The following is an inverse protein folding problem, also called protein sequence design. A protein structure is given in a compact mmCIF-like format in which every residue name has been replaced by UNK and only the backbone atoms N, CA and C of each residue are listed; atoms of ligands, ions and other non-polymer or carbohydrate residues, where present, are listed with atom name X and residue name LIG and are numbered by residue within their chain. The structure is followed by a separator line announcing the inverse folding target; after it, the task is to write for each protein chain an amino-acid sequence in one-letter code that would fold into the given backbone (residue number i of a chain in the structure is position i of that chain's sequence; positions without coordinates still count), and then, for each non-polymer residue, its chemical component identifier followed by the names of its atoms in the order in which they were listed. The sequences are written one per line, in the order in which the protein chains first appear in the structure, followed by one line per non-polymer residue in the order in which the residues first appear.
data_IF_001934520359
#
_entry.id   IF_001934520359
#
_cell.length_a   1.000
_cell.length_b   1.000
_cell.length_c   1.000
_cell.angle_alpha   90.00
_cell.angle_beta   90.00
_cell.angle_gamma   90.00
#
_symmetry.space_group_name_H-M   'P 1'
#
loop_
_entity.id
_entity.type
_entity.pdbx_description
1 polymer ?
#
# COMPACT_ATOMS: atom_id res chain seq x y z
N UNK A 1 -55.37 8.38 -48.65
CA UNK A 1 -54.28 9.47 -49.06
C UNK A 1 -53.41 9.91 -48.25
N UNK A 2 -52.77 10.04 -47.01
CA UNK A 2 -51.73 10.52 -46.32
C UNK A 2 -52.53 11.65 -45.23
N UNK A 3 -52.21 11.47 -44.02
CA UNK A 3 -51.03 11.56 -43.43
C UNK A 3 -50.84 12.16 -41.81
N UNK A 4 -50.25 10.98 -41.05
CA UNK A 4 -49.96 11.09 -39.53
C UNK A 4 -49.27 12.37 -38.87
N UNK A 5 -49.80 13.28 -38.33
CA UNK A 5 -49.05 14.03 -37.51
C UNK A 5 -49.88 14.16 -35.63
N UNK A 6 -49.05 14.01 -34.69
CA UNK A 6 -49.05 13.98 -33.52
C UNK A 6 -48.38 13.28 -31.96
N UNK A 7 -47.17 12.84 -32.92
CA UNK A 7 -46.16 12.22 -31.87
C UNK A 7 -45.35 13.28 -31.02
N UNK A 8 -45.30 13.23 -29.54
CA UNK A 8 -44.21 13.11 -29.34
C UNK A 8 -43.86 14.82 -28.47
N UNK A 9 -44.74 15.00 -27.47
CA UNK A 9 -43.70 15.84 -26.00
C UNK A 9 -43.99 15.30 -24.95
N UNK A 10 -43.30 14.70 -23.81
CA UNK A 10 -42.83 14.17 -22.63
C UNK A 10 -41.95 12.95 -22.90
N UNK A 11 -40.48 13.51 -22.58
CA UNK A 11 -39.33 12.98 -21.65
C UNK A 11 -38.01 13.81 -22.01
N UNK A 12 -37.96 14.77 -21.05
CA UNK A 12 -36.99 15.32 -20.83
C UNK A 12 -37.04 15.94 -18.96
N UNK A 13 -36.88 14.40 -18.52
CA UNK A 13 -36.42 14.28 -17.06
C UNK A 13 -35.28 13.47 -16.44
N UNK A 14 -34.77 14.34 -15.55
CA UNK A 14 -33.75 13.32 -14.90
C UNK A 14 -32.43 12.64 -15.91
N UNK A 15 -31.36 13.47 -16.01
CA UNK A 15 -30.13 12.47 -16.15
C UNK A 15 -29.22 13.64 -15.69
N UNK A 16 -29.79 13.90 -14.77
CA UNK A 16 -28.68 14.34 -14.01
C UNK A 16 -27.57 13.26 -13.13
N UNK A 17 -26.74 12.88 -13.81
CA UNK A 17 -25.54 12.26 -13.34
C UNK A 17 -25.15 12.71 -12.26
N UNK A 18 -25.46 12.35 -10.85
CA UNK A 18 -24.71 12.69 -9.80
C UNK A 18 -23.10 12.24 -10.22
N UNK A 19 -22.29 12.87 -10.48
CA UNK A 19 -20.63 12.82 -10.30
C UNK A 19 -20.61 12.83 -8.89
N UNK A 20 -20.75 11.28 -8.48
CA UNK A 20 -19.64 10.92 -7.30
C UNK A 20 -18.45 11.81 -7.71
N UNK A 21 -17.82 12.70 -6.80
CA UNK A 21 -16.57 13.40 -6.78
C UNK A 21 -15.26 12.27 -5.86
N UNK A 22 -14.91 11.94 -6.88
CA UNK A 22 -13.82 11.21 -6.51
C UNK A 22 -12.76 11.89 -5.49
N UNK A 23 -13.23 11.97 -4.05
CA UNK A 23 -12.82 12.97 -2.87
C UNK A 23 -10.95 12.64 -2.55
N UNK A 24 -10.71 12.94 -3.55
CA UNK A 24 -8.97 13.19 -2.73
C UNK A 24 -8.91 13.48 -1.30
N UNK A 25 -8.65 12.76 -0.78
CA UNK A 25 -8.21 13.27 0.84
C UNK A 25 -6.82 13.10 1.12
N UNK A 26 -6.55 14.47 2.08
CA UNK A 26 -5.08 14.43 2.28
C UNK A 26 -4.25 13.84 3.02
N UNK A 27 -3.29 12.99 2.86
CA UNK A 27 -2.84 11.96 3.90
C UNK A 27 -1.44 12.61 4.28
N UNK A 28 -1.52 12.62 5.75
CA UNK A 28 0.04 13.19 6.69
C UNK A 28 0.37 12.27 6.99
N UNK A 29 2.01 12.15 6.79
CA UNK A 29 2.79 10.86 6.80
C UNK A 29 3.71 11.33 8.37
N UNK A 30 3.43 10.82 9.09
CA UNK A 30 4.04 10.78 10.58
C UNK A 30 5.46 9.95 10.86
N UNK A 31 5.58 9.52 10.01
CA UNK A 31 7.28 8.36 10.06
C UNK A 31 7.16 7.10 9.65
N UNK A 32 8.07 6.41 10.75
CA UNK A 32 8.09 5.40 10.61
C UNK A 32 8.67 4.65 12.02
N UNK A 33 7.93 3.53 12.37
CA UNK A 33 8.01 3.23 13.88
C UNK A 33 8.86 2.08 14.38
N UNK A 34 8.02 0.72 13.35
CA UNK A 34 9.43 -0.45 13.19
C UNK A 34 10.03 -0.47 11.88
N UNK A 35 11.34 -0.61 11.74
CA UNK A 35 11.91 -0.69 10.68
C UNK A 35 13.60 -1.20 11.33
N UNK A 36 13.51 -1.03 9.51
CA UNK A 36 15.38 -1.88 9.76
C UNK A 36 15.63 -1.39 8.02
N UNK A 37 17.05 -1.23 7.79
CA UNK A 37 17.79 -0.89 6.84
C UNK A 37 17.94 -2.42 6.16
N UNK A 38 17.91 -2.39 4.92
CA UNK A 38 17.58 -3.44 3.67
C UNK A 38 18.45 -2.95 2.45
N UNK A 39 19.34 -3.61 1.70
CA UNK A 39 19.81 -3.30 0.59
C UNK A 39 19.13 -4.04 -0.44
N UNK A 40 18.47 -3.16 -1.28
CA UNK A 40 17.83 -3.76 -2.35
C UNK A 40 18.58 -3.98 -3.42
N UNK A 41 18.31 -5.32 -4.05
CA UNK A 41 18.62 -5.84 -5.33
C UNK A 41 17.09 -6.08 -6.43
N UNK A 42 16.99 -5.19 -6.65
CA UNK A 42 15.67 -5.00 -7.63
C UNK A 42 16.76 -4.37 -9.14
N UNK A 43 16.91 -5.46 -10.03
CA UNK A 43 17.92 -5.23 -11.52
C UNK A 43 16.33 -3.97 -12.39
N UNK A 44 17.15 -2.94 -12.78
CA UNK A 44 16.10 -2.11 -13.32
C UNK A 44 15.70 -1.24 -12.71
N UNK A 45 15.59 -1.33 -11.47
CA UNK A 45 14.92 -0.04 -10.48
C UNK A 45 15.68 0.91 -10.37
N UNK A 46 15.63 1.93 -10.28
CA UNK A 46 16.18 3.40 -9.48
C UNK A 46 16.87 3.17 -8.16
N UNK A 47 16.63 2.14 -6.95
CA UNK A 47 16.87 2.06 -5.88
C UNK A 47 18.03 0.84 -5.40
N UNK A 48 17.79 0.14 -7.13
CA UNK A 48 18.73 -0.84 -7.21
C UNK A 48 20.20 -1.28 -6.87
N UNK A 49 20.99 -1.69 -5.54
CA UNK A 49 22.19 -1.76 -4.81
C UNK A 49 22.15 -0.78 -3.58
N UNK A 50 21.15 0.22 -3.67
CA UNK A 50 20.94 1.35 -2.49
C UNK A 50 20.57 0.60 -1.22
N UNK A 51 20.60 0.75 -0.20
CA UNK A 51 20.48 0.90 1.03
C UNK A 51 19.10 1.82 1.82
N UNK A 52 18.21 1.59 1.97
CA UNK A 52 16.91 1.98 2.37
C UNK A 52 16.36 1.50 3.42
N UNK A 53 15.33 2.51 4.47
CA UNK A 53 14.47 1.98 5.54
C UNK A 53 13.23 1.01 4.54
N UNK A 54 12.84 -0.17 5.03
CA UNK A 54 11.73 -0.78 4.93
C UNK A 54 11.62 -0.99 6.33
N UNK A 55 9.86 -1.57 6.67
CA UNK A 55 9.49 -1.16 7.83
C UNK A 55 7.82 -0.48 7.79
N UNK A 56 7.42 -0.24 8.84
CA UNK A 56 5.70 0.44 9.14
C UNK A 56 6.07 1.65 9.02
N UNK A 57 4.87 2.37 8.06
CA UNK A 57 4.70 3.89 8.25
C UNK A 57 4.00 3.92 9.14
N UNK A 58 3.90 5.16 9.78
CA UNK A 58 2.25 5.59 11.05
C UNK A 58 2.17 7.16 9.50
N UNK A 59 0.86 7.10 9.32
CA UNK A 59 0.27 7.85 8.50
C UNK A 59 -1.08 8.49 9.71
N UNK A 60 -1.38 9.71 9.05
CA UNK A 60 -2.89 9.71 9.38
C UNK A 60 -3.90 10.40 8.20
N UNK A 61 -5.18 9.57 8.17
CA UNK A 61 -5.86 9.91 7.00
C UNK A 61 -6.96 9.46 7.84
N UNK A 62 -7.92 10.86 6.59
CA UNK A 62 -9.69 11.08 7.48
C UNK A 62 -9.69 11.09 8.74
N UNK A 63 -9.23 12.06 9.78
CA UNK A 63 -8.91 12.19 11.20
C UNK A 63 -8.78 10.42 11.70
N UNK A 64 -8.29 9.89 10.88
CA UNK A 64 -7.57 8.22 11.54
C UNK A 64 -6.27 8.00 11.41
N UNK A 65 -5.20 7.35 12.57
CA UNK A 65 -3.92 7.19 12.42
C UNK A 65 -3.94 5.50 11.87
N UNK A 66 -3.11 5.42 11.37
CA UNK A 66 -3.28 4.22 10.41
C UNK A 66 -1.87 4.16 10.65
N UNK A 67 -1.73 2.37 10.35
CA UNK A 67 -0.52 1.77 9.76
C UNK A 67 -0.31 1.37 8.46
N UNK A 68 0.66 1.49 7.97
CA UNK A 68 0.67 1.61 6.55
C UNK A 68 2.02 1.07 6.07
N UNK A 69 2.68 0.77 5.05
CA UNK A 69 3.51 0.04 4.47
C UNK A 69 3.95 0.38 2.47
N UNK A 70 4.75 1.04 2.39
CA UNK A 70 5.56 1.29 1.11
C UNK A 70 5.66 0.74 0.15
N UNK A 71 4.40 0.42 -0.92
CA UNK A 71 4.30 -0.27 -2.04
C UNK A 71 5.53 -0.39 -3.36
N UNK A 72 5.75 0.82 -3.38
CA UNK A 72 6.06 1.75 -4.50
C UNK A 72 8.03 1.70 -4.00
N UNK A 73 8.54 0.76 -4.67
CA UNK A 73 10.27 0.57 -4.01
C UNK A 73 11.27 2.06 -4.87
N UNK A 74 10.59 2.47 -5.92
CA UNK A 74 11.26 3.26 -6.43
C UNK A 74 10.89 4.78 -5.85
N UNK A 75 9.68 4.86 -5.16
CA UNK A 75 9.12 6.43 -4.70
C UNK A 75 9.34 6.49 -3.01
N UNK A 76 9.04 7.21 -2.46
CA UNK A 76 9.53 7.98 -0.88
C UNK A 76 7.64 8.26 -0.34
N UNK A 77 7.86 7.52 0.26
CA UNK A 77 6.36 7.84 1.33
C UNK A 77 6.42 9.86 1.72
N UNK A 78 5.26 10.28 1.90
CA UNK A 78 5.37 11.82 2.24
C UNK A 78 3.88 12.22 2.39
N UNK A 79 3.76 13.82 2.71
CA UNK A 79 2.31 14.01 2.92
C UNK A 79 1.90 14.11 1.13
N UNK A 80 1.13 14.06 1.14
CA UNK A 80 0.07 14.38 0.02
C UNK A 80 -1.55 14.26 0.20
N UNK A 81 -1.93 15.07 -0.83
CA UNK A 81 -2.96 14.54 -1.39
C UNK A 81 -3.61 13.12 -2.09
N UNK A 82 -4.04 11.89 -1.67
CA UNK A 82 -3.99 10.43 -2.12
C UNK A 82 -5.16 10.55 -2.76
N UNK A 83 -5.47 9.34 -3.39
CA UNK A 83 -6.56 8.82 -4.40
C UNK A 83 -6.56 7.66 -3.86
N UNK A 84 -7.73 6.59 -3.58
CA UNK A 84 -7.58 5.72 -2.41
C UNK A 84 -8.07 4.33 -4.06
N UNK A 85 -6.87 3.21 -3.93
CA UNK A 85 -7.49 2.44 -4.91
C UNK A 85 -7.16 0.72 -4.54
N UNK A 86 -7.94 0.11 -4.77
CA UNK A 86 -7.73 -0.82 -4.41
C UNK A 86 -6.72 -2.40 -5.21
N UNK A 87 -6.09 -2.70 -3.95
CA UNK A 87 -5.62 -3.17 -4.08
C UNK A 87 -5.10 -4.67 -5.09
N UNK A 88 -6.46 -5.02 -5.25
CA UNK A 88 -6.55 -6.29 -5.90
C UNK A 88 -6.06 -6.04 -7.69
N UNK A 89 -6.81 -5.11 -7.75
CA UNK A 89 -7.57 -4.18 -9.06
C UNK A 89 -5.63 -3.41 -9.61
N UNK A 90 -5.44 -3.00 -8.44
CA UNK A 90 -4.35 -1.76 -8.56
C UNK A 90 -3.02 -2.26 -9.20
N UNK A 91 -2.45 -3.23 -8.14
CA UNK A 91 -1.61 -4.07 -8.03
C UNK A 91 -1.42 -4.92 -8.71
N UNK A 92 0.40 -5.15 -9.32
CA UNK A 92 0.72 -6.81 -9.73
C UNK A 92 0.86 -8.09 -8.42
N UNK A 93 0.17 -8.68 -8.24
CA UNK A 93 -0.14 -9.95 -7.46
C UNK A 93 -0.90 -9.27 -6.18
N UNK A 94 -1.62 -8.45 -6.45
CA UNK A 94 -2.19 -7.69 -5.38
C UNK A 94 -3.08 -8.26 -4.14
N UNK A 95 -3.65 -9.49 -5.09
CA UNK A 95 -4.50 -10.67 -3.85
C UNK A 95 -3.53 -10.90 -2.83
N UNK A 96 -2.23 -11.32 -3.47
CA UNK A 96 -1.03 -11.88 -2.20
C UNK A 96 -0.22 -10.86 -1.59
N UNK A 97 -0.14 -9.71 -1.91
CA UNK A 97 -0.17 -8.25 -1.10
C UNK A 97 -0.98 -8.12 -0.09
N UNK A 98 -2.13 -7.97 -0.31
CA UNK A 98 -3.63 -8.10 0.63
C UNK A 98 -3.20 -9.01 1.86
N UNK A 99 -3.22 -10.50 0.87
CA UNK A 99 -2.98 -11.65 2.16
C UNK A 99 -1.61 -11.51 2.95
N UNK A 100 -0.93 -10.78 2.21
CA UNK A 100 0.37 -10.82 3.35
C UNK A 100 0.04 -9.93 4.22
N UNK A 101 0.05 -8.39 3.99
CA UNK A 101 -0.71 -7.58 4.64
C UNK A 101 -1.86 -7.70 5.97
N UNK A 102 -2.84 -9.14 5.14
CA UNK A 102 -3.50 -9.14 6.32
C UNK A 102 -3.09 -10.40 7.51
N UNK A 103 -2.21 -11.20 6.75
CA UNK A 103 -1.43 -11.99 7.87
C UNK A 103 -0.83 -11.43 8.95
N UNK A 104 -0.04 -11.17 8.52
CA UNK A 104 1.68 -10.79 8.88
C UNK A 104 1.25 -9.24 9.46
N UNK A 105 0.78 -8.23 8.98
CA UNK A 105 0.70 -7.06 9.74
C UNK A 105 0.28 -6.82 11.46
N UNK A 106 -0.59 -7.55 11.97
CA UNK A 106 -1.44 -7.56 13.46
C UNK A 106 -0.08 -8.60 14.01
N UNK A 107 0.62 -9.39 13.53
CA UNK A 107 2.03 -9.95 14.22
C UNK A 107 3.07 -9.04 14.59
N UNK A 108 3.28 -7.82 14.30
CA UNK A 108 4.28 -7.22 13.85
C UNK A 108 4.71 -6.68 15.30
N UNK A 109 5.54 -6.98 15.92
CA UNK A 109 6.60 -6.53 17.46
C UNK A 109 7.64 -6.05 17.29
N UNK A 110 8.72 -6.12 16.08
CA UNK A 110 9.60 -5.81 15.82
C UNK A 110 10.07 -5.29 14.41
N UNK A 111 11.18 -4.50 14.90
CA UNK A 111 12.15 -3.87 13.36
C UNK A 111 12.49 -4.86 12.52
N UNK A 112 12.33 -6.03 12.83
CA UNK A 112 12.98 -6.95 11.70
C UNK A 112 11.53 -7.73 11.32
N UNK A 113 10.75 -7.62 12.09
CA UNK A 113 9.04 -8.36 11.67
C UNK A 113 8.79 -7.34 10.31
N UNK A 114 9.04 -6.25 10.84
CA UNK A 114 8.13 -5.14 10.52
C UNK A 114 9.06 -4.86 8.61
N UNK A 115 10.26 -5.02 8.60
CA UNK A 115 11.15 -5.14 7.44
C UNK A 115 11.04 -6.02 6.87
N UNK A 116 10.92 -7.43 7.16
CA UNK A 116 10.58 -8.59 6.60
C UNK A 116 9.51 -7.99 5.72
N UNK A 117 8.16 -7.60 6.37
CA UNK A 117 6.85 -7.74 5.63
C UNK A 117 6.61 -6.80 4.35
N UNK A 118 7.49 -5.60 4.89
CA UNK A 118 7.73 -4.54 3.61
C UNK A 118 8.49 -5.15 2.41
N UNK A 119 9.36 -6.12 2.67
CA UNK A 119 10.05 -6.28 1.72
C UNK A 119 9.86 -7.65 0.72
N UNK A 120 8.75 -8.61 1.64
CA UNK A 120 7.94 -9.32 1.38
C UNK A 120 6.98 -8.72 -0.08
N UNK A 121 6.38 -7.70 0.56
CA UNK A 121 5.17 -7.16 -0.18
C UNK A 121 6.05 -6.52 -1.52
N UNK A 122 7.27 -5.91 -1.50
CA UNK A 122 8.14 -5.60 -2.71
C UNK A 122 8.15 -7.00 -3.43
N UNK A 123 8.85 -7.79 -3.03
CA UNK A 123 9.06 -9.19 -3.81
C UNK A 123 7.84 -9.42 -4.60
N UNK A 124 6.67 -9.59 -3.98
CA UNK A 124 5.96 -10.14 -4.71
C UNK A 124 5.13 -8.88 -5.90
N UNK A 125 5.44 -8.00 -5.44
CA UNK A 125 5.02 -6.72 -6.49
C UNK A 125 5.55 -7.28 -7.83
N UNK A 126 7.26 -7.10 -7.62
CA UNK A 126 8.15 -6.96 -8.15
C UNK A 126 8.38 -8.45 -9.35
N UNK A 127 8.07 -9.50 -8.42
CA UNK A 127 8.45 -10.78 -9.25
C UNK A 127 7.79 -10.88 -10.39
N UNK A 128 8.66 -11.24 -11.77
CA UNK A 128 8.30 -11.57 -12.89
C UNK A 128 8.05 -12.67 -12.79
N UNK A 129 7.19 -13.44 -13.73
CA UNK A 129 6.99 -15.02 -13.83
C UNK A 129 8.11 -15.89 -14.86
N UNK A 130 9.96 -14.87 -14.81
CA UNK A 130 10.46 -15.40 -15.47
C UNK A 130 11.99 -15.65 -14.28
N UNK A 131 11.64 -15.27 -13.05
CA UNK A 131 12.31 -14.84 -12.28
C UNK A 131 12.57 -15.96 -10.88
N UNK A 132 11.80 -16.79 -11.15
CA UNK A 132 11.80 -18.04 -10.15
C UNK A 132 13.01 -18.86 -10.42
N UNK A 133 14.16 -18.76 -11.16
CA UNK A 133 15.46 -19.18 -10.77
C UNK A 133 16.78 -18.20 -10.85
N UNK A 134 16.39 -16.96 -10.21
CA UNK A 134 17.45 -16.18 -10.18
C UNK A 134 17.30 -15.24 -8.88
N UNK A 135 17.63 -15.97 -7.72
CA UNK A 135 18.05 -15.24 -6.61
C UNK A 135 16.46 -14.18 -5.92
N UNK A 136 16.58 -14.50 -4.52
CA UNK A 136 15.22 -13.52 -3.71
C UNK A 136 16.14 -11.82 -4.29
N UNK A 137 15.20 -11.05 -4.53
CA UNK A 137 15.40 -9.55 -4.84
C UNK A 137 15.54 -8.99 -3.66
N UNK A 138 15.89 -9.44 -2.85
CA UNK A 138 16.24 -8.35 -1.00
C UNK A 138 17.26 -9.64 -0.23
N UNK A 139 18.36 -9.29 0.33
CA UNK A 139 19.04 -9.89 1.15
C UNK A 139 18.75 -8.58 2.76
N UNK A 140 18.14 -9.37 3.39
CA UNK A 140 17.89 -9.05 4.84
C UNK A 140 19.25 -9.15 5.14
N UNK A 141 20.12 -8.25 5.51
CA UNK A 141 21.05 -8.57 6.24
C UNK A 141 20.91 -8.10 7.38
N UNK A 142 21.06 -9.38 9.05
CA UNK A 142 20.57 -8.53 10.14
C UNK A 142 21.70 -7.40 10.55
N UNK A 143 21.34 -6.49 10.70
CA UNK A 143 22.18 -5.63 11.47
C UNK A 143 22.35 -6.17 13.11
N UNK A 144 23.72 -6.44 13.25
CA UNK A 144 24.44 -7.09 14.41
C UNK A 144 23.76 -5.71 15.12
N UNK A 145 22.41 -5.81 16.31
CA UNK A 145 21.96 -4.86 17.05
C UNK A 145 21.71 -6.10 18.70
N UNK A 146 23.85 -5.52 19.38
CA UNK A 146 24.04 -5.63 20.23
C UNK A 146 22.91 -5.82 21.52
N UNK A 147 22.33 -6.71 21.74
CA UNK A 147 21.39 -7.19 22.75
C UNK A 147 20.20 -6.59 23.16
N UNK A 148 19.19 -7.06 23.79
CA UNK A 148 18.56 -7.22 25.12
C UNK A 148 16.83 -7.60 25.21
N UNK A 149 16.33 -8.31 26.07
CA UNK A 149 16.03 -9.34 26.33
C UNK A 149 14.02 -9.58 26.11
N UNK A 150 13.65 -10.54 26.35
CA UNK A 150 12.58 -11.15 26.61
C UNK A 150 11.74 -10.73 26.62
N UNK A 151 10.07 -10.27 26.57
CA UNK A 151 9.00 -10.27 27.42
C UNK A 151 7.69 -10.66 26.47
N UNK A 152 7.26 -11.66 26.45
CA UNK A 152 5.88 -12.39 27.73
C UNK A 152 4.44 -11.79 26.45
N UNK A 153 3.55 -12.92 26.06
CA UNK A 153 2.67 -12.90 24.99
C UNK A 153 1.16 -12.59 26.07
N UNK A 154 0.99 -11.58 25.48
CA UNK A 154 -0.56 -10.91 25.39
C UNK A 154 -1.46 -11.55 24.76
N UNK A 155 -3.02 -11.85 25.46
CA UNK A 155 -3.98 -11.85 24.87
C UNK A 155 -4.56 -11.19 23.54
N UNK A 156 -5.30 -12.22 22.82
CA UNK A 156 -6.03 -11.48 21.82
C UNK A 156 -7.05 -10.91 22.03
N UNK A 157 -7.52 -9.54 22.01
CA UNK A 157 -9.22 -9.21 21.47
C UNK A 157 -9.48 -9.53 20.06
N UNK A 158 -10.89 -9.68 20.57
CA UNK A 158 -12.29 -10.22 18.68
C UNK A 158 -12.59 -8.71 18.57
N UNK A 159 -13.13 -9.17 16.96
CA UNK A 159 -13.17 -7.92 15.97
C UNK A 159 -12.45 -6.78 15.66
N UNK A 160 -11.86 -6.87 14.65
CA UNK A 160 -11.83 -6.24 13.45
C UNK A 160 -12.34 -6.44 12.25
N UNK A 161 -13.22 -5.23 12.33
CA UNK A 161 -13.70 -4.34 11.14
C UNK A 161 -12.78 -4.61 10.25
N UNK A 162 -13.42 -5.33 8.86
CA UNK A 162 -12.79 -5.04 7.24
C UNK A 162 -11.91 -4.29 7.12
N UNK A 163 -10.71 -4.24 7.47
CA UNK A 163 -9.41 -2.97 7.20
C UNK A 163 -9.73 -2.86 5.28
N UNK A 164 -10.13 -2.06 4.91
CA UNK A 164 -10.11 -2.27 3.60
C UNK A 164 -8.42 -1.93 3.55
N UNK A 165 -7.67 -2.86 2.63
CA UNK A 165 -6.19 -2.06 2.10
C UNK A 165 -6.10 -1.46 0.87
N UNK A 166 -6.54 -0.25 1.63
CA UNK A 166 -6.09 0.98 0.94
C UNK A 166 -4.94 1.07 0.56
N UNK A 167 -4.36 0.81 -0.78
CA UNK A 167 -2.85 0.61 -1.20
C UNK A 167 -2.81 1.68 -1.92
N UNK A 168 -2.73 3.15 -0.56
CA UNK A 168 -2.90 4.84 -1.02
C UNK A 168 -1.38 4.87 -1.70
N UNK A 169 -0.98 4.57 -2.81
CA UNK A 169 -0.01 5.30 -3.60
C UNK A 169 0.46 6.45 -3.81
N UNK A 170 1.56 6.53 -2.80
CA UNK A 170 2.56 7.49 -2.57
C UNK A 170 2.75 8.20 -4.18
N UNK A 171 1.88 9.15 -4.48
CA UNK A 171 2.31 9.59 -6.07
C UNK A 171 2.91 10.89 -5.30
N UNK A 172 3.81 11.47 -5.46
CA UNK A 172 4.59 12.70 -4.97
C UNK A 172 3.92 13.20 -6.32
N UNK A 173 3.08 14.90 -6.40
CA UNK A 173 2.61 16.03 -6.85
C UNK A 173 3.83 16.47 -7.12
N UNK A 174 4.24 16.37 -8.56
CA UNK A 174 5.80 17.30 -8.76
C UNK A 174 6.07 18.89 -8.44
N UNK A 175 6.95 18.92 -7.61
CA UNK A 175 7.02 20.46 -7.40
C UNK A 175 8.15 20.39 -6.49
N UNK A 176 9.19 20.41 -7.77
CA UNK A 176 10.17 21.73 -7.47
C UNK A 176 11.79 21.30 -8.64
#
# INVERSE_FOLDING_TARGET
MNRKLGFALICAFALTAVALDASACFMTYEGMDYKATVTVYAPGSAISGRTVYAGRHLIEYQDADLTAWCVDIDHWSGSSEVTERDAVSFLRNGQLVAYLFETFSPTIDSNYSAAALGVAIWEVINETQVDYLHRPIFNLRPVQDHQRPRRRAVRSPEHAELASVSIRTCRHADGA
#
